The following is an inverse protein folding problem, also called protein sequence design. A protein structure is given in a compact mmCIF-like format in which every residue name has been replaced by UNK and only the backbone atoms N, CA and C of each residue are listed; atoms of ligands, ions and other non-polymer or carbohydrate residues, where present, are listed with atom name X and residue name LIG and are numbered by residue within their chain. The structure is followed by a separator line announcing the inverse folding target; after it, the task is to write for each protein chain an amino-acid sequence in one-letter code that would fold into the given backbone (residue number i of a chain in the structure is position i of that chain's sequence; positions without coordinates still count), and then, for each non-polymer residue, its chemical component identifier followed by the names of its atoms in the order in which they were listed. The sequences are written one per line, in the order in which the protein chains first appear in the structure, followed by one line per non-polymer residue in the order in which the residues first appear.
data_IF_779259398698
#
_entry.id   IF_779259398698
#
_cell.length_a   1.000
_cell.length_b   1.000
_cell.length_c   1.000
_cell.angle_alpha   90.00
_cell.angle_beta   90.00
_cell.angle_gamma   90.00
#
_symmetry.space_group_name_H-M   'P 1'
#
loop_
_entity.id
_entity.type
_entity.pdbx_description
1 polymer ?
#
# COMPACT_ATOMS: atom_id res chain seq x y z
N UNK A 1 -9.29 7.91 16.46
CA UNK A 1 -10.71 7.52 16.61
C UNK A 1 -11.07 7.01 15.10
N UNK A 2 -10.42 7.68 13.85
CA UNK A 2 -11.33 7.56 12.93
C UNK A 2 -10.73 5.99 12.52
N UNK A 3 -9.60 5.21 12.30
CA UNK A 3 -8.96 4.08 12.06
C UNK A 3 -9.59 2.67 12.96
N UNK A 4 -9.89 3.06 13.78
CA UNK A 4 -11.00 1.96 15.00
C UNK A 4 -12.36 1.98 14.06
N UNK A 5 -12.96 3.24 14.00
CA UNK A 5 -14.42 2.74 13.34
C UNK A 5 -13.81 2.03 12.04
N UNK A 6 -12.89 2.50 10.78
CA UNK A 6 -12.80 2.01 9.57
C UNK A 6 -12.27 0.52 10.03
N UNK A 7 -11.37 -0.07 10.80
CA UNK A 7 -11.81 -1.77 11.00
C UNK A 7 -13.02 -2.19 11.70
N UNK A 8 -14.05 -1.60 13.02
CA UNK A 8 -14.89 -2.06 12.91
C UNK A 8 -15.86 -1.90 12.21
N UNK A 9 -15.98 -1.08 10.98
CA UNK A 9 -17.06 -1.08 9.87
C UNK A 9 -16.39 -2.20 8.97
N UNK A 10 -15.46 -2.47 8.42
CA UNK A 10 -14.55 -3.60 7.81
C UNK A 10 -15.27 -5.39 8.48
N UNK A 11 -14.98 -4.70 9.80
CA UNK A 11 -15.52 -6.49 10.28
C UNK A 11 -17.41 -6.68 10.64
N UNK A 12 -18.07 -5.76 9.94
CA UNK A 12 -19.20 -5.68 9.73
C UNK A 12 -19.27 -6.13 8.04
N UNK A 13 -18.92 -5.75 7.47
CA UNK A 13 -18.52 -5.99 6.44
C UNK A 13 -18.45 -7.65 5.89
N UNK A 14 -18.24 -8.76 6.87
CA UNK A 14 -18.38 -10.18 7.14
C UNK A 14 -19.82 -10.00 6.58
N UNK A 15 -20.53 -10.58 5.15
CA UNK A 15 -21.67 -11.09 4.84
C UNK A 15 -21.70 -12.70 5.57
N UNK A 16 -22.55 -12.73 6.80
CA UNK A 16 -23.43 -13.90 7.20
C UNK A 16 -24.27 -14.42 6.22
N UNK A 17 -24.32 -16.33 5.88
CA UNK A 17 -25.03 -16.54 5.60
C UNK A 17 -26.81 -16.39 6.79
N UNK A 18 -27.94 -15.77 5.77
CA UNK A 18 -29.07 -16.07 7.16
C UNK A 18 -29.91 -17.69 6.76
N UNK A 19 -30.46 -17.35 8.12
CA UNK A 19 -31.17 -19.37 8.44
C UNK A 19 -31.83 -19.98 6.81
N UNK A 20 -32.65 -18.78 6.29
CA UNK A 20 -33.29 -19.17 4.98
C UNK A 20 -32.36 -20.04 4.01
N UNK A 21 -31.04 -19.12 4.23
CA UNK A 21 -30.19 -19.60 3.16
C UNK A 21 -29.63 -21.02 3.34
N UNK A 22 -29.28 -20.91 4.29
CA UNK A 22 -28.43 -22.57 5.22
C UNK A 22 -29.55 -23.43 4.92
N UNK A 23 -30.63 -23.26 4.91
CA UNK A 23 -32.17 -24.23 4.65
C UNK A 23 -31.90 -25.05 3.48
N UNK A 24 -31.87 -23.72 2.35
CA UNK A 24 -31.37 -23.74 1.18
C UNK A 24 -30.44 -24.48 0.73
N UNK A 25 -29.07 -24.51 0.97
CA UNK A 25 -27.89 -24.93 0.91
C UNK A 25 -27.89 -26.80 1.78
N UNK A 26 -28.68 -26.67 2.66
CA UNK A 26 -28.58 -28.33 3.14
C UNK A 26 -29.76 -29.10 2.01
N UNK A 27 -30.95 -28.58 1.94
CA UNK A 27 -31.84 -29.17 1.08
C UNK A 27 -30.78 -29.48 -0.05
N UNK A 28 -30.12 -28.83 -0.86
CA UNK A 28 -29.35 -28.71 -2.28
C UNK A 28 -28.59 -29.39 -1.85
N UNK A 29 -27.82 -30.07 -0.86
CA UNK A 29 -26.79 -30.28 -0.80
C UNK A 29 -27.41 -32.33 -0.67
N UNK A 30 -28.28 -32.16 0.51
CA UNK A 30 -29.03 -33.64 0.53
C UNK A 30 -29.60 -34.07 -1.00
N UNK A 31 -30.30 -33.44 -1.41
CA UNK A 31 -30.69 -34.08 -3.35
C UNK A 31 -29.70 -34.23 -4.25
N UNK A 32 -28.43 -33.61 -3.96
CA UNK A 32 -27.37 -33.43 -4.94
C UNK A 32 -26.92 -35.01 -4.59
N UNK A 33 -26.67 -35.01 -3.51
CA UNK A 33 -26.18 -36.26 -2.79
C UNK A 33 -26.77 -37.48 -3.15
N UNK A 34 -28.21 -37.62 -2.95
CA UNK A 34 -29.23 -38.48 -3.94
C UNK A 34 -29.28 -38.56 -4.88
N UNK A 35 -29.50 -37.93 -6.15
CA UNK A 35 -30.04 -37.72 -7.64
C UNK A 35 -28.98 -36.91 -8.40
N UNK A 36 -27.41 -36.64 -8.07
CA UNK A 36 -25.88 -36.38 -8.49
C UNK A 36 -25.85 -34.74 -8.76
N UNK A 37 -24.77 -34.44 -8.67
CA UNK A 37 -24.26 -33.20 -8.81
C UNK A 37 -24.99 -31.77 -9.68
N UNK A 38 -25.63 -32.35 -10.81
CA UNK A 38 -26.37 -31.50 -11.62
C UNK A 38 -27.46 -31.23 -11.42
N UNK A 39 -28.39 -31.48 -10.42
CA UNK A 39 -29.21 -31.50 -9.81
C UNK A 39 -29.77 -29.92 -9.39
N UNK A 40 -30.80 -29.59 -10.05
CA UNK A 40 -31.52 -28.07 -9.87
C UNK A 40 -33.37 -28.81 -8.93
N UNK A 41 -33.65 -27.63 -8.41
CA UNK A 41 -35.03 -28.18 -7.78
C UNK A 41 -35.82 -27.61 -9.00
N UNK A 42 -35.43 -26.84 -10.28
CA UNK A 42 -36.88 -26.80 -11.70
C UNK A 42 -36.51 -27.58 -11.98
N UNK A 43 -36.05 -28.57 -12.47
CA UNK A 43 -35.47 -29.60 -13.49
C UNK A 43 -36.25 -31.30 -12.11
N UNK A 44 -36.40 -31.10 -11.01
CA UNK A 44 -36.86 -31.82 -10.49
C UNK A 44 -38.78 -31.53 -10.22
N UNK A 45 -39.15 -30.32 -10.46
CA UNK A 45 -40.36 -30.12 -10.74
C UNK A 45 -41.05 -30.38 -11.99
N UNK A 46 -39.76 -30.74 -13.08
CA UNK A 46 -40.05 -30.87 -14.13
C UNK A 46 -40.62 -29.16 -14.55
N UNK A 47 -40.44 -28.37 -14.69
CA UNK A 47 -40.68 -27.33 -15.17
C UNK A 47 -40.01 -26.61 -16.43
N UNK A 48 -40.77 -26.50 -17.57
CA UNK A 48 -40.41 -26.15 -19.05
C UNK A 48 -39.85 -24.98 -19.00
N UNK A 49 -40.01 -23.72 -18.26
CA UNK A 49 -39.02 -22.32 -18.25
C UNK A 49 -37.97 -22.75 -17.48
N UNK A 50 -38.09 -23.60 -16.47
CA UNK A 50 -36.77 -23.91 -15.59
C UNK A 50 -36.72 -22.55 -14.45
N UNK A 51 -35.77 -21.25 -14.56
CA UNK A 51 -35.94 -20.41 -13.20
C UNK A 51 -36.89 -19.29 -13.91
N UNK A 52 -37.36 -18.87 -14.99
CA UNK A 52 -38.50 -18.04 -15.59
C UNK A 52 -39.83 -18.71 -15.41
N UNK A 53 -40.22 -19.91 -14.70
CA UNK A 53 -41.24 -20.48 -14.78
C UNK A 53 -42.17 -19.15 -13.51
N UNK A 54 -43.43 -19.27 -14.20
CA UNK A 54 -44.59 -17.97 -13.40
C UNK A 54 -44.84 -18.82 -12.17
N UNK A 55 -45.21 -18.49 -11.06
CA UNK A 55 -45.73 -19.20 -9.84
C UNK A 55 -47.11 -19.78 -10.05
N UNK A 56 -47.74 -20.07 -10.85
CA UNK A 56 -48.79 -20.80 -10.91
C UNK A 56 -48.21 -22.08 -11.64
N UNK A 57 -47.36 -21.84 -12.74
CA UNK A 57 -46.76 -22.92 -13.68
C UNK A 57 -45.84 -23.81 -12.21
N UNK A 58 -45.43 -22.97 -11.27
CA UNK A 58 -44.83 -23.61 -9.99
C UNK A 58 -45.87 -24.33 -9.01
N UNK A 59 -46.68 -23.75 -9.16
CA UNK A 59 -47.46 -24.19 -8.13
C UNK A 59 -48.41 -25.49 -8.55
N UNK A 60 -48.45 -25.43 -9.99
CA UNK A 60 -49.56 -26.75 -10.72
C UNK A 60 -48.32 -27.92 -11.11
N UNK A 61 -47.17 -27.77 -10.84
CA UNK A 61 -46.04 -28.80 -11.45
C UNK A 61 -46.22 -29.19 -9.74
N UNK A 62 -45.89 -28.27 -9.02
CA UNK A 62 -45.62 -29.49 -7.32
C UNK A 62 -46.79 -30.11 -6.91
N UNK A 63 -48.00 -29.56 -7.18
CA UNK A 63 -49.37 -30.07 -7.06
C UNK A 63 -49.48 -31.59 -7.79
N UNK A 64 -48.68 -31.80 -9.26
CA UNK A 64 -48.67 -32.89 -10.30
C UNK A 64 -47.77 -33.96 -9.00
N UNK A 65 -46.49 -33.28 -8.94
CA UNK A 65 -45.35 -34.04 -8.46
C UNK A 65 -45.75 -34.91 -6.48
N UNK A 66 -46.40 -33.86 -6.02
CA UNK A 66 -47.43 -33.94 -4.79
C UNK A 66 -48.00 -35.35 -4.45
N UNK A 67 -48.85 -34.97 -5.20
CA UNK A 67 -49.87 -36.39 -5.41
C UNK A 67 -49.44 -37.76 -6.11
N UNK A 68 -48.15 -37.37 -6.75
CA UNK A 68 -47.55 -38.53 -7.10
C UNK A 68 -46.38 -39.35 -6.19
N UNK A 69 -45.84 -38.81 -5.24
CA UNK A 69 -45.01 -39.06 -4.46
C UNK A 69 -45.79 -38.96 -2.77
N UNK A 70 -46.99 -38.80 -2.62
CA UNK A 70 -47.45 -38.89 -1.01
C UNK A 70 -47.60 -40.48 -0.47
N UNK A 71 -47.02 -40.31 0.56
CA UNK A 71 -46.69 -41.72 1.22
C UNK A 71 -47.67 -42.58 1.35
N UNK A 72 -49.35 -42.43 1.37
CA UNK A 72 -49.97 -43.35 1.26
C UNK A 72 -50.46 -43.70 0.02
N UNK A 73 -50.04 -43.07 -0.81
CA UNK A 73 -49.78 -44.62 -1.98
C UNK A 73 -49.11 -45.49 -2.40
N UNK A 74 -48.26 -45.74 -1.09
CA UNK A 74 -47.74 -47.47 -0.71
C UNK A 74 -48.48 -47.79 0.41
N UNK A 75 -49.34 -48.88 -0.22
CA UNK A 75 -49.96 -50.24 0.16
C UNK A 75 -49.01 -51.23 0.95
N UNK A 76 -49.29 -51.86 2.04
CA UNK A 76 -49.05 -52.85 2.61
C UNK A 76 -49.41 -54.29 1.76
N UNK A 77 -50.30 -54.63 0.40
CA UNK A 77 -50.73 -55.79 -0.03
C UNK A 77 -49.72 -56.37 -0.53
N UNK A 78 -48.30 -56.23 -0.56
CA UNK A 78 -47.16 -57.53 -1.62
C UNK A 78 -45.90 -57.59 -0.23
N UNK A 79 -45.60 -56.79 0.57
CA UNK A 79 -44.58 -56.57 1.40
C UNK A 79 -44.75 -57.18 3.30
N UNK A 80 -43.27 -57.35 3.10
CA UNK A 80 -43.04 -57.73 4.62
C UNK A 80 -43.06 -56.42 5.34
N UNK A 81 -43.82 -56.39 6.57
CA UNK A 81 -44.40 -55.25 7.52
C UNK A 81 -42.88 -54.62 7.61
N UNK A 82 -42.00 -55.17 7.93
CA UNK A 82 -40.57 -53.88 7.97
C UNK A 82 -40.06 -53.71 6.80
N UNK A 83 -40.22 -54.37 5.21
CA UNK A 83 -40.30 -53.46 4.11
C UNK A 83 -41.12 -52.34 3.67
N UNK A 84 -42.50 -52.63 4.05
CA UNK A 84 -43.52 -51.69 4.24
C UNK A 84 -42.85 -50.46 4.68
N UNK A 85 -42.75 -50.26 6.56
CA UNK A 85 -41.98 -49.77 7.05
C UNK A 85 -41.25 -48.98 6.55
N UNK A 86 -40.31 -49.27 5.80
CA UNK A 86 -39.24 -48.65 5.10
C UNK A 86 -39.12 -47.75 4.08
N UNK A 87 -40.18 -48.19 3.44
CA UNK A 87 -40.62 -48.14 2.25
C UNK A 87 -41.24 -46.42 2.59
N UNK A 88 -41.89 -46.98 3.68
CA UNK A 88 -43.01 -45.62 3.56
C UNK A 88 -42.28 -44.64 4.36
N UNK A 89 -40.86 -44.77 4.84
CA UNK A 89 -40.41 -43.76 5.37
C UNK A 89 -39.19 -42.87 4.59
N UNK A 90 -39.14 -43.93 3.71
CA UNK A 90 -38.54 -43.54 2.45
C UNK A 90 -39.37 -42.46 1.30
N UNK A 91 -40.45 -42.60 1.27
CA UNK A 91 -41.66 -41.88 0.79
C UNK A 91 -42.01 -41.07 1.48
N UNK A 92 -42.21 -41.04 2.83
CA UNK A 92 -42.77 -39.72 3.30
C UNK A 92 -40.87 -38.74 3.64
N UNK A 93 -39.93 -39.15 3.72
CA UNK A 93 -38.46 -38.30 3.87
C UNK A 93 -38.39 -37.86 2.35
N UNK A 94 -39.24 -38.42 1.20
CA UNK A 94 -39.09 -37.92 0.29
C UNK A 94 -40.20 -36.79 -0.28
N UNK A 95 -40.94 -36.48 0.23
CA UNK A 95 -42.66 -35.90 0.51
C UNK A 95 -42.14 -35.26 1.19
N UNK A 96 -41.46 -34.73 2.78
CA UNK A 96 -40.87 -33.54 3.43
C UNK A 96 -39.97 -33.02 2.76
N UNK A 97 -38.69 -33.45 1.44
CA UNK A 97 -38.20 -33.05 0.74
C UNK A 97 -38.46 -31.94 -0.22
N UNK A 98 -40.03 -32.37 -0.42
CA UNK A 98 -40.57 -31.88 -2.02
C UNK A 98 -41.37 -30.81 -1.20
N UNK A 99 -41.79 -30.90 0.02
CA UNK A 99 -42.97 -30.19 0.94
C UNK A 99 -41.61 -28.82 0.77
N UNK A 100 -40.68 -28.83 1.10
CA UNK A 100 -39.46 -27.74 1.24
C UNK A 100 -39.20 -26.98 -0.16
N UNK A 101 -38.88 -27.96 -0.80
CA UNK A 101 -38.78 -27.38 -2.09
C UNK A 101 -39.90 -26.44 -2.67
N UNK A 102 -40.56 -27.01 -2.26
CA UNK A 102 -42.07 -26.97 -2.68
C UNK A 102 -42.38 -24.75 -2.02
N UNK A 103 -42.10 -24.85 -0.93
CA UNK A 103 -41.63 -23.55 0.02
C UNK A 103 -40.97 -22.62 -0.55
N UNK A 104 -39.66 -23.36 -0.86
CA UNK A 104 -38.81 -22.42 -1.18
C UNK A 104 -38.93 -21.67 -2.29
N UNK A 105 -39.55 -22.17 -3.52
CA UNK A 105 -39.94 -21.84 -5.24
C UNK A 105 -41.04 -21.14 -5.50
N UNK A 106 -42.03 -21.13 -4.05
CA UNK A 106 -43.42 -20.74 -4.01
C UNK A 106 -43.29 -19.45 -3.24
N UNK A 107 -42.17 -19.17 -2.31
CA UNK A 107 -41.94 -17.95 -1.55
C UNK A 107 -40.76 -17.10 -1.88
N UNK A 108 -40.71 -16.14 -1.53
CA UNK A 108 -39.74 -14.93 -1.35
C UNK A 108 -38.17 -15.42 -1.73
N UNK A 109 -38.06 -16.49 -1.14
CA UNK A 109 -36.63 -17.39 -1.15
C UNK A 109 -36.37 -18.08 -2.44
N UNK A 110 -37.12 -17.80 -3.05
CA UNK A 110 -37.25 -18.18 -4.79
C UNK A 110 -35.63 -17.13 -5.18
N UNK A 111 -35.91 -16.15 -4.78
CA UNK A 111 -34.81 -15.22 -5.73
C UNK A 111 -33.70 -15.51 -5.06
N UNK A 112 -33.48 -15.50 -3.67
CA UNK A 112 -31.77 -16.12 -2.80
C UNK A 112 -31.75 -17.75 -3.30
N UNK A 113 -32.92 -18.81 -3.82
CA UNK A 113 -32.15 -20.17 -4.60
C UNK A 113 -31.79 -19.28 -5.91
N UNK A 114 -32.25 -18.55 -6.97
CA UNK A 114 -31.89 -18.42 -8.10
C UNK A 114 -30.45 -17.71 -8.07
N UNK A 115 -30.32 -16.59 -7.37
CA UNK A 115 -28.87 -16.57 -7.02
C UNK A 115 -27.96 -17.26 -6.81
N UNK A 116 -28.53 -18.51 -6.01
CA UNK A 116 -27.40 -19.93 -5.77
C UNK A 116 -27.03 -20.07 -7.00
N UNK A 117 -27.88 -20.67 -7.77
CA UNK A 117 -28.14 -21.23 -9.24
C UNK A 117 -27.09 -20.34 -10.28
N UNK A 118 -27.27 -19.51 -10.09
CA UNK A 118 -26.40 -18.57 -10.59
C UNK A 118 -24.88 -18.16 -10.62
N UNK A 119 -24.49 -18.49 -9.39
CA UNK A 119 -23.51 -18.19 -9.04
C UNK A 119 -22.32 -19.04 -8.09
N UNK A 120 -23.28 -20.48 -8.05
CA UNK A 120 -22.99 -21.39 -7.13
C UNK A 120 -23.55 -21.38 -6.00
N UNK A 121 -23.59 -23.04 -5.40
CA UNK A 121 -23.94 -22.82 -4.04
C UNK A 121 -22.34 -23.36 -3.18
N UNK A 122 -22.46 -22.78 -1.58
CA UNK A 122 -21.36 -23.07 -1.00
C UNK A 122 -21.55 -24.25 -0.57
N UNK A 123 -19.95 -25.42 -0.79
CA UNK A 123 -19.71 -26.38 -0.16
C UNK A 123 -19.54 -26.81 1.17
N UNK A 124 -20.43 -27.81 1.88
CA UNK A 124 -20.16 -28.40 3.52
C UNK A 124 -19.42 -28.75 3.52
N UNK A 125 -18.59 -28.16 4.61
CA UNK A 125 -17.57 -28.31 5.05
C UNK A 125 -17.55 -28.59 7.15
N UNK A 126 -17.81 -29.87 7.59
CA UNK A 126 -17.79 -30.33 8.48
C UNK A 126 -19.41 -29.73 9.40
N UNK A 127 -19.28 -28.62 9.77
CA UNK A 127 -20.07 -28.08 10.75
C UNK A 127 -20.61 -26.59 9.76
N UNK A 128 -20.12 -26.28 8.71
CA UNK A 128 -20.78 -24.95 8.42
C UNK A 128 -20.44 -25.27 6.77
N UNK A 129 -21.53 -24.28 5.94
CA UNK A 129 -21.29 -24.00 4.75
C UNK A 129 -20.74 -22.62 4.01
N UNK A 130 -19.63 -22.92 3.22
CA UNK A 130 -18.77 -22.46 2.76
C UNK A 130 -18.29 -22.27 1.19
N UNK A 131 -18.18 -21.39 0.96
CA UNK A 131 -17.67 -20.91 -0.51
C UNK A 131 -16.63 -21.72 -0.69
N UNK A 132 -16.13 -22.18 -2.21
CA UNK A 132 -14.39 -22.86 -2.56
C UNK A 132 -13.96 -21.07 -2.18
N UNK A 133 -13.42 -20.57 -1.37
CA UNK A 133 -13.41 -19.10 -1.43
C UNK A 133 -11.13 -19.32 -1.95
N UNK A 134 -11.56 -18.24 -2.42
CA UNK A 134 -9.50 -18.18 -3.13
C UNK A 134 -8.83 -18.40 -2.02
N UNK A 135 -8.30 -19.06 -1.70
CA UNK A 135 -6.82 -19.40 -0.95
C UNK A 135 -5.17 -19.10 -0.97
N UNK A 136 -5.23 -17.80 -0.88
CA UNK A 136 -3.94 -17.11 -1.37
C UNK A 136 -3.11 -18.06 -1.08
N UNK A 137 -1.71 -18.70 -1.95
CA UNK A 137 -0.80 -19.03 -1.67
C UNK A 137 -0.11 -18.88 -0.67
N UNK A 138 0.39 -19.41 -0.01
CA UNK A 138 1.45 -19.15 1.08
C UNK A 138 2.70 -17.86 0.94
N UNK A 139 2.87 -18.17 -0.38
CA UNK A 139 3.65 -17.81 -1.48
C UNK A 139 3.38 -16.13 -1.24
N UNK A 140 2.28 -16.65 -1.70
CA UNK A 140 0.94 -15.02 -1.98
C UNK A 140 1.46 -14.26 -0.94
N UNK A 141 0.93 -14.70 -0.13
CA UNK A 141 0.77 -14.43 1.23
C UNK A 141 2.13 -13.85 2.02
N UNK A 142 2.80 -14.29 2.12
CA UNK A 142 3.88 -13.85 2.35
C UNK A 142 4.62 -12.76 1.79
N UNK A 143 4.88 -12.58 0.29
CA UNK A 143 4.96 -11.74 -0.67
C UNK A 143 4.18 -10.42 -0.34
N UNK A 144 2.65 -10.86 -0.37
CA UNK A 144 1.85 -9.17 0.00
C UNK A 144 2.64 -8.61 1.43
N UNK A 145 2.82 -9.23 2.40
CA UNK A 145 3.44 -9.27 3.87
C UNK A 145 4.60 -8.22 3.54
N UNK A 146 5.13 -9.00 2.91
CA UNK A 146 6.84 -8.19 3.00
C UNK A 146 6.66 -6.77 2.26
N UNK A 147 6.00 -6.80 1.17
CA UNK A 147 5.71 -5.65 0.47
C UNK A 147 4.95 -4.20 1.29
N UNK A 148 4.04 -4.59 2.13
CA UNK A 148 3.44 -3.81 3.45
C UNK A 148 4.16 -3.22 4.32
N UNK A 149 5.16 -4.47 4.72
CA UNK A 149 6.67 -4.50 5.87
C UNK A 149 7.38 -3.06 5.31
N UNK A 150 7.60 -3.59 3.73
CA UNK A 150 8.90 -2.92 2.60
C UNK A 150 8.55 -1.25 2.38
N UNK A 151 6.85 -1.46 2.13
CA UNK A 151 6.37 0.18 2.20
C UNK A 151 6.73 0.76 3.35
N UNK A 152 5.74 -0.19 4.75
CA UNK A 152 6.14 0.83 6.19
C UNK A 152 7.43 1.29 6.25
N UNK A 153 8.53 0.70 5.88
CA UNK A 153 9.89 0.55 6.81
C UNK A 153 10.23 2.20 5.51
N UNK A 154 9.66 1.91 4.67
CA UNK A 154 10.25 2.98 3.40
C UNK A 154 9.30 4.46 4.24
N UNK A 155 8.30 4.49 4.13
CA UNK A 155 8.24 6.11 4.38
C UNK A 155 8.52 6.38 6.05
N UNK A 156 9.23 5.48 7.19
CA UNK A 156 9.78 5.16 8.27
C UNK A 156 11.28 6.39 7.97
N UNK A 157 11.85 5.59 7.04
CA UNK A 157 13.06 6.41 6.87
C UNK A 157 13.12 7.54 6.57
N UNK A 158 12.13 7.84 5.77
CA UNK A 158 11.78 9.16 4.97
C UNK A 158 11.16 10.26 5.95
N UNK A 159 10.09 9.80 6.81
CA UNK A 159 9.84 10.58 7.81
C UNK A 159 11.41 10.75 8.72
N UNK A 160 11.84 9.68 9.12
CA UNK A 160 13.10 10.15 10.10
C UNK A 160 14.25 11.15 9.57
N UNK A 161 14.81 10.86 7.92
CA UNK A 161 15.41 11.77 7.41
C UNK A 161 14.89 13.40 7.39
N UNK A 162 13.33 13.68 6.92
CA UNK A 162 13.09 14.99 7.26
C UNK A 162 12.80 15.58 8.93
N UNK A 163 12.79 14.58 9.11
CA UNK A 163 12.99 14.97 11.37
C UNK A 163 14.15 15.55 11.52
N UNK A 164 15.20 14.83 10.86
CA UNK A 164 16.64 14.97 10.95
C UNK A 164 17.27 16.42 10.96
N UNK A 165 16.79 16.49 8.89
CA UNK A 165 16.55 17.84 8.27
C UNK A 165 16.44 19.04 9.40
N UNK A 166 14.84 19.10 9.99
CA UNK A 166 14.10 19.92 10.76
C UNK A 166 15.37 19.98 12.40
N UNK A 167 15.60 19.00 12.47
CA UNK A 167 16.52 19.04 13.92
C UNK A 167 17.78 19.96 13.61
N UNK A 168 18.71 19.76 12.80
CA UNK A 168 19.81 20.25 12.09
C UNK A 168 19.60 22.14 12.41
N UNK A 169 18.52 22.29 11.35
CA UNK A 169 18.02 23.43 10.96
C UNK A 169 17.74 24.49 12.27
N UNK A 170 16.96 23.79 13.25
CA UNK A 170 17.25 24.02 14.69
C UNK A 170 17.93 24.55 15.51
N UNK A 171 18.81 23.37 15.73
CA UNK A 171 20.22 23.40 16.11
C UNK A 171 20.97 25.03 15.41
N UNK A 172 20.59 24.92 14.39
CA UNK A 172 21.97 26.21 13.81
C UNK A 172 21.26 27.13 14.41
N UNK A 173 20.07 27.62 14.05
CA UNK A 173 19.38 28.53 14.67
C UNK A 173 19.36 28.56 15.64
N UNK A 174 19.33 27.58 16.88
CA UNK A 174 19.60 27.74 18.21
C UNK A 174 21.28 28.34 18.86
N UNK A 175 22.18 27.72 17.74
CA UNK A 175 23.72 28.08 18.17
C UNK A 175 23.85 29.61 17.66
N UNK A 176 23.19 30.02 16.74
CA UNK A 176 22.96 31.21 16.08
C UNK A 176 22.30 32.22 17.20
N UNK A 177 21.71 31.80 17.64
CA UNK A 177 20.86 32.44 18.83
C UNK A 177 21.83 32.93 20.13
N UNK A 178 22.41 32.05 20.47
CA UNK A 178 23.60 31.69 21.51
C UNK A 178 24.59 32.45 21.19
N UNK A 179 25.32 32.74 20.16
CA UNK A 179 26.37 33.61 20.06
C UNK A 179 25.88 34.93 19.42
N UNK A 180 25.26 35.53 18.94
CA UNK A 180 24.46 36.72 18.58
C UNK A 180 22.53 36.94 19.36
N UNK A 181 22.22 37.12 20.57
CA UNK A 181 21.27 37.21 21.31
C UNK A 181 20.47 38.50 20.78
N UNK A 182 21.07 39.08 19.90
CA UNK A 182 20.22 40.73 19.81
C UNK A 182 20.63 40.62 18.02
N UNK A 183 20.69 39.67 17.33
CA UNK A 183 21.06 39.23 16.12
C UNK A 183 22.48 40.48 15.53
N UNK A 184 23.05 39.98 14.34
CA UNK A 184 23.94 40.48 13.89
C UNK A 184 23.99 41.95 13.17
N UNK A 185 23.91 43.02 14.11
CA UNK A 185 23.58 44.52 13.83
C UNK A 185 25.07 44.79 12.90
N UNK A 186 26.28 44.90 12.87
CA UNK A 186 27.16 45.28 12.17
C UNK A 186 28.24 44.11 11.15
N UNK A 187 27.62 43.75 10.27
CA UNK A 187 28.36 43.05 9.16
C UNK A 187 29.67 42.85 9.38
N UNK A 188 30.46 44.23 9.61
CA UNK A 188 31.86 44.46 9.59
C UNK A 188 32.80 44.05 10.91
N UNK A 189 31.76 43.88 11.93
CA UNK A 189 32.18 43.50 12.93
C UNK A 189 32.07 42.08 13.68
N UNK A 190 31.97 41.56 12.83
CA UNK A 190 31.30 40.12 13.18
C UNK A 190 32.59 39.10 13.38
N UNK A 191 32.70 38.85 14.70
CA UNK A 191 34.09 37.64 14.67
C UNK A 191 33.16 36.49 14.78
N UNK A 192 34.17 35.47 14.74
CA UNK A 192 33.59 33.98 14.74
C UNK A 192 33.22 33.60 16.66
N UNK A 193 32.31 33.19 16.90
CA UNK A 193 31.92 33.00 18.49
C UNK A 193 32.28 31.29 18.20
N UNK A 194 32.43 31.13 19.94
CA UNK A 194 32.70 29.32 19.98
C UNK A 194 31.79 29.80 21.15
N UNK A 195 31.06 29.21 21.13
CA UNK A 195 29.43 28.63 21.92
C UNK A 195 29.54 27.47 22.44
N UNK A 196 28.40 27.41 23.87
CA UNK A 196 28.61 25.94 24.10
C UNK A 196 27.09 25.81 23.93
N UNK A 197 26.63 24.93 23.71
CA UNK A 197 25.23 24.09 23.79
C UNK A 197 24.70 23.25 25.14
N UNK A 198 24.13 23.17 25.62
CA UNK A 198 23.93 23.12 27.16
C UNK A 198 22.94 21.39 26.62
N UNK A 199 22.48 21.24 25.72
CA UNK A 199 21.40 20.49 25.20
C UNK A 199 22.55 19.36 25.02
N UNK A 200 23.40 19.91 23.86
CA UNK A 200 24.24 18.56 23.57
C UNK A 200 25.63 18.34 23.82
N UNK A 201 25.94 19.20 25.59
CA UNK A 201 27.09 19.35 26.23
C UNK A 201 27.88 19.33 25.12
N UNK A 202 28.22 20.33 24.37
CA UNK A 202 29.17 20.09 22.91
C UNK A 202 29.55 21.67 22.92
N UNK A 203 30.78 21.96 22.22
CA UNK A 203 31.21 22.84 22.02
C UNK A 203 30.78 23.43 20.47
N UNK A 204 30.52 24.01 19.93
CA UNK A 204 30.28 25.21 18.35
C UNK A 204 30.93 25.98 18.35
N UNK A 205 31.49 26.11 16.98
CA UNK A 205 31.44 27.57 16.41
C UNK A 205 30.84 28.21 15.59
N UNK A 206 30.52 29.07 16.02
CA UNK A 206 29.55 29.96 14.59
C UNK A 206 30.32 30.90 13.58
N UNK A 207 30.81 30.89 12.47
CA UNK A 207 31.63 31.40 11.92
C UNK A 207 30.49 33.01 10.80
N UNK A 208 31.34 34.05 10.78
CA UNK A 208 30.77 35.25 10.72
C UNK A 208 29.56 34.84 9.54
N UNK A 209 30.24 34.06 8.48
CA UNK A 209 29.43 33.36 6.64
C UNK A 209 27.76 33.04 7.72
N UNK A 210 27.55 32.59 9.08
CA UNK A 210 26.47 32.27 9.28
C UNK A 210 26.99 30.72 9.23
N UNK A 211 27.95 29.97 8.81
CA UNK A 211 28.32 28.31 9.03
C UNK A 211 28.59 27.84 10.22
N UNK A 212 27.77 26.91 10.92
CA UNK A 212 28.14 26.74 12.35
C UNK A 212 28.76 24.90 12.08
N UNK A 213 30.09 25.04 13.37
CA UNK A 213 31.20 24.35 12.67
C UNK A 213 31.11 23.65 14.52
N UNK A 214 30.62 22.15 14.43
CA UNK A 214 30.56 21.42 15.72
C UNK A 214 32.63 20.97 16.14
N UNK A 215 32.87 20.97 17.30
CA UNK A 215 34.45 21.15 17.66
C UNK A 215 34.10 19.71 18.34
N UNK A 216 35.35 18.85 17.86
CA UNK A 216 35.64 17.85 18.73
C UNK A 216 37.12 17.47 18.87
N UNK A 217 38.10 17.32 19.34
CA UNK A 217 39.30 17.33 19.52
C UNK A 217 40.11 17.75 18.46
N UNK A 218 39.78 19.36 18.95
CA UNK A 218 40.15 19.98 17.70
C UNK A 218 40.33 20.10 15.87
N UNK A 219 39.33 19.27 15.88
CA UNK A 219 38.61 19.06 14.20
C UNK A 219 37.54 19.52 14.01
N UNK A 220 37.32 20.89 13.20
CA UNK A 220 35.72 21.17 13.06
C UNK A 220 35.07 20.86 12.04
N UNK A 221 33.73 20.11 11.86
CA UNK A 221 32.20 19.38 10.87
C UNK A 221 31.82 20.48 11.00
N UNK A 222 31.79 20.43 8.98
CA UNK A 222 30.60 21.33 9.47
C UNK A 222 29.16 21.14 9.11
N UNK A 223 28.59 22.04 10.09
CA UNK A 223 26.99 21.38 10.39
C UNK A 223 26.17 22.02 9.55
N UNK A 224 25.85 20.94 8.29
CA UNK A 224 25.00 21.41 7.15
C UNK A 224 23.40 20.23 7.00
N UNK A 225 22.66 21.15 7.07
CA UNK A 225 21.41 20.36 6.63
C UNK A 225 21.01 19.81 5.96
N UNK A 226 21.43 20.39 4.78
CA UNK A 226 21.99 19.87 3.22
C UNK A 226 22.03 18.10 3.16
N UNK A 227 23.25 18.40 4.05
CA UNK A 227 24.22 16.87 3.42
C UNK A 227 22.99 15.82 4.05
N UNK A 228 22.22 15.89 4.71
CA UNK A 228 21.10 14.66 4.90
C UNK A 228 20.51 14.26 3.55
N UNK A 229 20.67 13.31 3.28
CA UNK A 229 20.67 12.89 2.00
C UNK A 229 18.89 12.21 2.05
N UNK A 230 17.91 12.60 0.81
CA UNK A 230 16.79 12.20 0.79
C UNK A 230 16.70 10.13 0.61
N UNK A 231 16.30 9.39 1.65
CA UNK A 231 16.37 7.96 1.54
C UNK A 231 15.71 7.63 0.15
N UNK A 232 16.98 6.86 -0.62
CA UNK A 232 15.81 6.54 -1.67
C UNK A 232 15.41 4.46 -1.49
N UNK A 233 15.26 3.97 -2.61
CA UNK A 233 14.43 2.76 -2.89
C UNK A 233 15.41 1.73 -1.64
N UNK A 234 16.59 1.70 -2.50
CA UNK A 234 17.91 1.33 -2.12
C UNK A 234 18.41 1.22 -1.15
N UNK A 235 17.71 2.41 0.18
CA UNK A 235 18.24 2.25 1.02
C UNK A 235 17.63 1.19 2.67
N UNK A 236 16.24 0.84 1.90
CA UNK A 236 15.39 0.13 2.28
C UNK A 236 16.20 -1.26 2.85
N UNK A 237 15.96 -1.63 4.16
CA UNK A 237 16.42 -3.28 4.25
C UNK A 237 16.02 -4.06 2.81
N UNK A 238 15.18 -4.28 2.06
CA UNK A 238 14.91 -5.10 0.97
C UNK A 238 15.75 -4.44 -0.16
N UNK A 239 16.17 -3.33 -0.48
CA UNK A 239 16.80 -2.37 -1.42
C UNK A 239 18.03 -2.89 -1.27
N UNK A 240 18.77 -3.22 0.19
CA UNK A 240 20.26 -3.56 0.54
C UNK A 240 20.30 -4.66 0.43
N UNK A 241 19.38 -5.96 0.11
CA UNK A 241 19.29 -7.21 -0.22
C UNK A 241 19.81 -7.18 -1.44
N UNK A 242 18.75 -6.61 -2.06
CA UNK A 242 18.71 -6.63 -3.69
C UNK A 242 19.98 -5.91 -4.06
N UNK A 243 20.60 -4.75 -3.72
CA UNK A 243 21.97 -4.25 -3.85
C UNK A 243 23.04 -5.57 -3.86
N UNK A 244 22.96 -6.33 -2.50
CA UNK A 244 24.17 -6.83 -2.21
C UNK A 244 23.99 -7.97 -3.20
N UNK A 245 22.98 -8.69 -3.53
CA UNK A 245 22.96 -9.61 -4.38
C UNK A 245 23.21 -9.74 -5.62
N UNK A 246 22.96 -8.27 -6.59
CA UNK A 246 22.99 -7.61 -7.30
C UNK A 246 23.93 -6.48 -7.69
N UNK A 247 25.41 -6.23 -7.32
CA UNK A 247 25.68 -4.89 -7.11
C UNK A 247 25.76 -3.80 -8.28
N UNK A 248 25.30 -4.40 -9.82
CA UNK A 248 25.60 -3.29 -10.99
C UNK A 248 24.16 -2.49 -10.44
N UNK A 249 23.38 -2.83 -9.36
CA UNK A 249 22.24 -1.98 -9.05
C UNK A 249 22.36 -0.78 -8.44
N UNK A 250 23.43 -0.55 -7.39
CA UNK A 250 24.47 -0.06 -7.10
C UNK A 250 24.40 1.67 -7.20
N UNK A 251 23.56 2.37 -6.75
CA UNK A 251 24.07 3.65 -6.78
C UNK A 251 24.79 3.94 -6.36
N UNK A 252 26.02 5.06 -7.07
CA UNK A 252 27.69 5.36 -6.78
C UNK A 252 26.62 6.49 -5.70
N UNK A 253 27.87 6.32 -4.74
CA UNK A 253 27.84 7.63 -3.65
C UNK A 253 27.71 9.08 -4.17
N UNK A 254 26.73 10.06 -3.74
CA UNK A 254 27.28 11.15 -4.09
C UNK A 254 28.52 11.83 -3.50
N UNK A 255 29.54 12.09 -4.18
CA UNK A 255 30.36 13.02 -3.71
C UNK A 255 30.32 14.17 -2.96
N UNK A 256 31.41 14.08 -1.70
CA UNK A 256 30.34 15.73 -0.61
C UNK A 256 31.23 16.50 -1.76
N UNK A 257 29.97 17.76 -1.24
CA UNK A 257 30.29 18.87 -1.91
C UNK A 257 31.97 19.55 -1.42
N UNK A 258 32.69 19.10 -1.88
CA UNK A 258 34.28 20.31 -1.21
C UNK A 258 34.18 21.53 -0.96
N UNK A 259 33.96 22.37 -0.15
CA UNK A 259 34.20 23.58 -0.28
C UNK A 259 35.82 23.93 -0.58
N UNK A 260 36.31 24.71 -1.40
CA UNK A 260 37.47 24.92 -1.87
C UNK A 260 37.52 25.97 -0.84
N UNK A 261 38.35 25.96 0.33
CA UNK A 261 39.03 27.40 1.10
C UNK A 261 39.28 28.13 0.29
N UNK A 262 39.00 29.29 -0.06
CA UNK A 262 39.80 30.60 -1.05
C UNK A 262 40.71 30.82 -0.07
N UNK A 263 41.90 30.68 -0.17
CA UNK A 263 43.04 30.77 0.66
C UNK A 263 43.16 32.58 0.11
N UNK A 264 43.03 33.56 1.14
CA UNK A 264 42.56 34.86 1.15
C UNK A 264 44.38 35.41 0.96
N UNK A 265 45.20 34.99 0.78
CA UNK A 265 46.46 35.26 0.66
C UNK A 265 47.77 35.35 -1.14
N UNK A 266 46.84 35.25 -2.01
CA UNK A 266 47.43 35.50 -3.02
C UNK A 266 46.52 35.78 -4.12
N UNK A 267 46.81 37.44 -4.32
CA UNK A 267 46.00 37.92 -5.34
C UNK A 267 47.38 38.81 -5.60
N UNK A 268 48.29 38.16 -6.26
CA UNK A 268 49.16 38.52 -7.66
C UNK A 268 48.62 39.37 -8.84
N UNK A 269 48.47 40.32 -8.57
CA UNK A 269 47.29 41.02 -10.23
C UNK A 269 48.29 40.49 -11.08
N UNK A 270 48.06 39.22 -12.24
CA UNK A 270 48.31 39.61 -13.37
C UNK A 270 47.81 40.60 -14.11
N UNK A 271 48.58 41.40 -14.43
CA UNK A 271 48.26 42.27 -15.52
C UNK A 271 48.45 42.07 -16.90
N UNK A 272 47.42 41.46 -17.86
CA UNK A 272 47.62 41.34 -19.45
C UNK A 272 48.05 42.56 -20.04
N UNK A 273 49.47 41.55 -20.80
CA UNK A 273 49.84 43.31 -21.57
C UNK A 273 49.19 43.38 -22.62
N UNK A 274 49.46 44.99 -22.82
CA UNK A 274 48.62 45.41 -24.19
C UNK A 274 49.32 45.08 -25.37
N UNK A 275 48.44 43.86 -26.45
CA UNK A 275 48.59 43.75 -27.42
C UNK A 275 48.25 45.00 -28.45
N UNK A 276 49.33 45.77 -29.43
CA UNK A 276 49.47 46.76 -30.27
C UNK A 276 50.77 47.01 -30.64
N UNK A 277 50.65 47.40 -31.56
CA UNK A 277 51.95 48.20 -32.02
C UNK A 277 52.80 49.20 -31.46
N UNK A 278 54.36 48.66 -31.10
CA UNK A 278 55.07 49.27 -29.99
C UNK A 278 55.90 49.78 -30.92
N UNK A 279 56.51 51.37 -30.53
CA UNK A 279 58.45 51.48 -31.01
C UNK A 279 58.95 52.07 -29.96
N UNK A 280 59.96 51.72 -29.63
CA UNK A 280 61.12 51.65 -28.71
C UNK A 280 61.93 53.26 -28.86
N UNK A 281 62.08 53.75 -28.06
CA UNK A 281 62.87 55.04 -27.73
C UNK A 281 64.53 54.90 -27.82
N UNK A 282 65.20 55.80 -28.25
CA UNK A 282 66.57 55.02 -27.76
C UNK A 282 66.81 55.35 -26.27
N UNK A 283 65.86 55.73 -25.65
CA UNK A 283 66.66 55.47 -24.25
C UNK A 283 65.74 54.23 -23.32
N UNK A 284 65.50 53.02 -24.19
CA UNK A 284 65.00 51.80 -24.03
C UNK A 284 63.51 51.64 -23.55
N UNK A 285 62.96 52.82 -23.80
CA UNK A 285 61.20 52.82 -23.02
C UNK A 285 60.51 52.46 -24.20
N UNK A 286 59.90 51.43 -24.56
CA UNK A 286 58.40 51.10 -25.24
C UNK A 286 56.91 52.13 -25.18
N UNK A 287 56.31 52.27 -26.20
CA UNK A 287 54.98 52.68 -26.21
C UNK A 287 54.76 52.09 -26.77
N UNK A 288 53.37 51.85 -26.62
CA UNK A 288 52.16 50.90 -27.31
C UNK A 288 51.22 52.43 -27.82
N UNK A 289 50.89 52.03 -29.04
CA UNK A 289 49.59 52.76 -29.72
C UNK A 289 48.22 52.38 -29.20
N UNK A 290 47.65 53.68 -28.89
CA UNK A 290 46.12 53.10 -28.31
C UNK A 290 45.42 53.51 -29.06
N UNK A 291 44.56 52.19 -29.15
CA UNK A 291 43.42 52.08 -29.75
C UNK A 291 42.02 52.35 -29.34
N UNK A 292 41.42 53.17 -30.73
CA UNK A 292 40.23 54.41 -29.82
C UNK A 292 39.23 53.08 -29.88
N UNK A 293 38.19 53.27 -29.11
CA UNK A 293 37.58 51.73 -28.20
C UNK A 293 36.21 52.74 -28.90
N UNK A 294 35.03 52.32 -30.13
CA UNK A 294 34.05 52.64 -30.51
C UNK A 294 33.01 52.86 -29.28
N UNK A 295 32.20 53.46 -29.06
CA UNK A 295 30.99 53.86 -28.18
C UNK A 295 30.33 53.70 -28.79
N UNK A 296 29.33 52.53 -28.52
CA UNK A 296 27.98 51.59 -29.12
C UNK A 296 26.71 52.56 -28.42
N UNK A 297 25.76 53.66 -29.36
CA UNK A 297 24.84 54.01 -29.64
C UNK A 297 23.53 53.86 -29.21
N UNK A 298 23.34 53.50 -27.69
CA UNK A 298 21.84 53.11 -27.48
C UNK A 298 20.62 53.68 -28.12
N UNK A 299 19.74 52.83 -28.94
CA UNK A 299 18.66 52.78 -29.87
C UNK A 299 17.64 51.97 -28.90
#
# INVERSE_FOLDING_TARGET
MKLHLVILCLITAVYCFSAVDREIFQLNHELRQEYGDNFNFYEWLKLPKGPSSTFEDIDNAYKKLSRKLHPDKIRQKKLSQEQFEQLKKKATERYQQLSAVGSILRSESKERYDYFVKHGFPVYKGNDYTYAKFRPSVLLTIFILFALATLTHFVFIRLSAVQSRKRLSSLIEENKQLAWPQGVQDVTQVKDVKVYNEHLRKWFLVCFDGSVHYVENDKTFHVDPEEVELPSWQDTLPGKLIVKLIPQLARKPRSPKEIKKENLDDKTRKTKKPTGDSKTLPNGKTIYKATKSGGRRRK
#
